data_IF_487013898366
#
_entry.id   IF_487013898366
#
_cell.length_a   1.000
_cell.length_b   1.000
_cell.length_c   1.000
_cell.angle_alpha   90.00
_cell.angle_beta   90.00
_cell.angle_gamma   90.00
#
_symmetry.space_group_name_H-M   'P 1'
#
loop_
_entity.id
_entity.type
_entity.pdbx_description
1 polymer ?
#
# COMPACT_ATOMS: atom_id res chain seq x y z
N UNK A 1 45.83 14.72 22.24
CA UNK A 1 45.13 13.56 22.01
C UNK A 1 44.13 13.41 22.25
N UNK A 2 42.53 13.48 22.16
CA UNK A 2 41.34 13.31 23.07
C UNK A 2 41.99 11.60 22.94
N UNK A 3 41.34 11.23 24.32
CA UNK A 3 42.03 9.97 24.89
C UNK A 3 40.22 9.59 24.26
N UNK A 4 40.60 8.22 23.27
CA UNK A 4 39.54 7.26 22.95
C UNK A 4 38.31 6.23 23.58
N UNK A 5 37.02 6.44 23.44
CA UNK A 5 36.96 5.63 25.22
C UNK A 5 37.46 4.45 25.05
N UNK A 6 37.69 3.93 26.25
CA UNK A 6 38.33 2.67 26.62
C UNK A 6 36.93 1.85 26.98
N UNK A 7 36.08 0.93 26.47
CA UNK A 7 35.46 0.13 26.19
C UNK A 7 34.34 -0.83 25.04
N UNK A 8 35.54 -0.36 24.09
CA UNK A 8 35.40 -1.15 22.31
C UNK A 8 35.65 -2.13 21.73
N UNK A 9 36.25 -3.47 22.55
CA UNK A 9 36.84 -4.31 21.81
C UNK A 9 35.75 -6.00 21.96
N UNK A 10 34.92 -5.48 22.16
CA UNK A 10 34.01 -6.52 21.69
C UNK A 10 32.14 -6.45 21.63
N UNK A 11 31.79 -4.91 22.66
CA UNK A 11 30.37 -4.63 22.30
C UNK A 11 29.89 -4.04 20.78
N UNK A 12 30.80 -3.55 20.15
CA UNK A 12 31.29 -2.75 18.34
C UNK A 12 30.45 -3.66 17.41
N UNK A 13 30.86 -5.47 17.75
CA UNK A 13 30.90 -6.08 17.00
C UNK A 13 29.08 -6.73 16.68
N UNK A 14 28.81 -6.98 18.09
CA UNK A 14 27.17 -6.89 18.42
C UNK A 14 26.40 -5.73 17.69
N UNK A 15 26.83 -4.66 18.31
CA UNK A 15 26.49 -3.29 17.65
C UNK A 15 25.86 -3.11 15.88
N UNK A 16 26.80 -3.44 15.53
CA UNK A 16 27.42 -3.34 14.36
C UNK A 16 26.43 -4.00 13.44
N UNK A 17 26.47 -5.84 14.13
CA UNK A 17 25.39 -6.74 13.34
C UNK A 17 24.02 -6.18 13.88
N UNK A 18 23.60 -6.02 15.09
CA UNK A 18 22.23 -5.57 14.98
C UNK A 18 21.75 -4.16 14.13
N UNK A 19 22.49 -3.90 14.03
CA UNK A 19 22.14 -2.51 13.00
C UNK A 19 22.15 -3.52 11.80
N UNK A 20 23.36 -4.02 10.82
CA UNK A 20 23.25 -4.91 9.87
C UNK A 20 21.87 -5.36 9.54
N UNK A 21 21.56 -6.26 10.37
CA UNK A 21 20.65 -7.23 10.23
C UNK A 21 18.83 -6.21 10.68
N UNK A 22 19.30 -5.08 11.06
CA UNK A 22 18.26 -3.93 10.76
C UNK A 22 18.02 -3.61 9.39
N UNK A 23 19.27 -3.20 9.37
CA UNK A 23 19.25 -2.43 7.67
C UNK A 23 18.70 -3.19 6.53
N UNK A 24 19.22 -4.92 6.47
CA UNK A 24 18.48 -6.12 5.52
C UNK A 24 17.31 -5.98 6.05
N UNK A 25 16.71 -6.15 7.15
CA UNK A 25 14.78 -6.10 7.25
C UNK A 25 14.38 -5.54 6.60
N UNK A 26 14.95 -4.00 7.03
CA UNK A 26 13.99 -2.83 6.60
C UNK A 26 14.10 -2.96 4.85
N UNK A 27 15.29 -2.84 4.44
CA UNK A 27 16.03 -3.04 3.13
C UNK A 27 14.65 -4.47 2.11
N UNK A 28 14.58 -5.23 2.91
CA UNK A 28 13.60 -6.86 2.53
C UNK A 28 12.54 -6.59 2.45
N UNK A 29 11.84 -5.83 3.97
CA UNK A 29 10.28 -4.91 3.85
C UNK A 29 10.32 -4.32 2.54
N UNK A 30 10.99 -3.42 2.42
CA UNK A 30 10.90 -2.44 1.77
C UNK A 30 10.71 -3.14 0.49
N UNK A 31 11.46 -3.66 0.02
CA UNK A 31 11.44 -4.05 -1.62
C UNK A 31 9.89 -4.95 -1.60
N UNK A 32 9.67 -6.01 -0.40
CA UNK A 32 8.23 -6.63 -0.31
C UNK A 32 7.49 -5.77 -0.51
N UNK A 33 7.38 -4.85 0.44
CA UNK A 33 6.06 -3.59 -0.08
C UNK A 33 6.06 -3.37 -1.03
N UNK A 34 7.40 -2.60 -2.19
CA UNK A 34 7.12 -2.39 -3.14
C UNK A 34 6.51 -3.73 -3.88
N UNK A 35 7.11 -4.73 -3.71
CA UNK A 35 6.40 -5.57 -4.97
C UNK A 35 4.77 -5.77 -4.59
N UNK A 36 4.41 -6.01 -3.19
CA UNK A 36 3.05 -6.08 -3.02
C UNK A 36 2.27 -4.65 -3.20
N UNK A 37 2.66 -3.36 -3.46
CA UNK A 37 1.83 -2.84 -3.64
C UNK A 37 1.62 -2.22 -5.09
N UNK A 38 2.45 -2.82 -6.28
CA UNK A 38 2.79 -3.34 -7.54
C UNK A 38 1.46 -4.55 -8.04
N UNK A 39 1.66 -5.00 -6.93
CA UNK A 39 0.64 -6.26 -7.48
C UNK A 39 -1.02 -5.74 -7.09
N UNK A 40 -0.92 -5.02 -5.69
CA UNK A 40 -2.16 -4.54 -5.42
C UNK A 40 -2.63 -3.45 -6.39
N UNK A 41 -1.68 -2.51 -6.81
CA UNK A 41 -2.44 -1.39 -7.97
C UNK A 41 -2.51 -2.25 -9.32
N UNK A 42 -2.57 -3.67 -9.84
CA UNK A 42 -2.27 -4.33 -11.14
C UNK A 42 -3.52 -5.05 -10.87
N UNK A 43 -4.02 -5.42 -9.77
CA UNK A 43 -4.90 -6.31 -9.90
C UNK A 43 -6.70 -5.25 -9.37
N UNK A 44 -6.25 -3.99 -8.83
CA UNK A 44 -6.70 -3.06 -8.88
C UNK A 44 -7.47 -2.34 -10.18
N UNK A 45 -6.02 -2.74 -10.34
CA UNK A 45 -6.75 -1.72 -12.39
C UNK A 45 -7.27 -2.95 -13.32
N UNK A 46 -7.30 -4.24 -13.09
CA UNK A 46 -8.06 -5.10 -13.83
C UNK A 46 -9.09 -5.01 -13.20
N UNK A 47 -9.45 -5.43 -11.79
CA UNK A 47 -10.58 -4.86 -11.64
C UNK A 47 -11.59 -3.54 -12.34
N UNK A 48 -10.61 -2.63 -12.45
CA UNK A 48 -11.71 -1.06 -13.21
C UNK A 48 -11.63 -1.58 -14.41
N UNK A 49 -10.73 -2.19 -15.01
CA UNK A 49 -11.29 -2.67 -16.36
C UNK A 49 -12.08 -3.47 -16.61
N UNK A 50 -12.30 -4.57 -15.81
CA UNK A 50 -13.38 -5.13 -16.12
C UNK A 50 -14.72 -4.90 -16.12
N UNK A 51 -14.73 -4.01 -14.55
CA UNK A 51 -15.83 -3.21 -14.36
C UNK A 51 -16.19 -2.22 -15.88
N UNK A 52 -15.33 -1.42 -16.20
CA UNK A 52 -15.79 -0.60 -17.39
C UNK A 52 -15.99 -1.36 -18.92
N UNK A 53 -16.05 -2.51 -18.94
CA UNK A 53 -16.30 -3.50 -20.01
C UNK A 53 -17.85 -3.01 -20.62
N UNK A 54 -18.83 -3.59 -19.82
CA UNK A 54 -20.09 -2.59 -20.15
C UNK A 54 -20.29 -1.30 -20.59
N UNK A 55 -20.06 -0.54 -19.70
CA UNK A 55 -19.57 0.60 -19.90
C UNK A 55 -19.57 1.50 -21.14
N UNK A 56 -18.67 0.64 -21.86
CA UNK A 56 -18.00 1.26 -23.61
C UNK A 56 -19.06 0.58 -24.43
N UNK A 57 -19.89 -0.29 -24.07
CA UNK A 57 -20.87 -0.99 -24.45
C UNK A 57 -21.48 -0.52 -24.93
N UNK A 58 -22.51 0.55 -23.41
CA UNK A 58 -23.82 0.62 -23.23
C UNK A 58 -23.82 2.24 -23.34
N UNK A 59 -22.93 2.97 -23.38
CA UNK A 59 -22.98 4.39 -23.29
C UNK A 59 -23.45 4.80 -22.28
N UNK A 60 -23.28 4.12 -21.09
CA UNK A 60 -23.63 4.70 -19.75
C UNK A 60 -22.33 4.82 -18.89
N UNK A 61 -22.77 6.19 -17.71
CA UNK A 61 -21.93 6.70 -17.10
C UNK A 61 -21.25 5.21 -16.18
N UNK A 62 -19.93 5.28 -15.77
CA UNK A 62 -19.68 4.33 -14.78
C UNK A 62 -20.35 4.70 -13.39
N UNK A 63 -20.38 4.06 -12.19
CA UNK A 63 -21.16 3.85 -10.91
C UNK A 63 -20.08 4.95 -10.37
N UNK A 64 -19.92 5.55 -9.29
CA UNK A 64 -19.63 6.64 -8.60
C UNK A 64 -18.18 6.56 -7.86
N UNK A 65 -18.76 4.81 -7.79
CA UNK A 65 -17.41 4.08 -6.93
C UNK A 65 -16.38 3.69 -7.65
N UNK A 66 -16.47 3.53 -8.75
CA UNK A 66 -15.22 3.30 -9.86
C UNK A 66 -14.27 4.40 -9.58
N UNK A 67 -14.69 5.89 -9.86
CA UNK A 67 -13.92 7.05 -9.75
C UNK A 67 -13.02 7.11 -8.18
N UNK A 68 -13.77 6.30 -7.10
CA UNK A 68 -13.23 6.41 -5.70
C UNK A 68 -11.92 5.15 -5.94
N UNK A 69 -12.06 4.01 -6.24
CA UNK A 69 -10.81 3.17 -7.08
C UNK A 69 -9.94 3.91 -7.64
N UNK A 70 -10.08 4.44 -8.79
CA UNK A 70 -9.46 5.25 -9.74
C UNK A 70 -8.75 6.21 -8.98
N UNK A 71 -9.14 7.18 -8.26
CA UNK A 71 -8.56 7.97 -7.27
C UNK A 71 -7.40 7.34 -6.28
N UNK A 72 -8.14 6.29 -5.76
CA UNK A 72 -7.37 5.46 -4.87
C UNK A 72 -5.96 4.81 -5.84
N UNK A 73 -6.17 4.08 -6.72
CA UNK A 73 -5.10 3.58 -7.70
C UNK A 73 -3.90 5.06 -8.01
N UNK A 74 -4.45 5.81 -8.59
CA UNK A 74 -3.48 7.13 -9.03
C UNK A 74 -3.35 7.53 -7.92
N UNK A 75 -3.47 8.64 -6.85
CA UNK A 75 -3.18 9.11 -5.60
C UNK A 75 -2.28 7.95 -5.02
N UNK A 76 -2.73 6.67 -4.40
CA UNK A 76 -1.66 5.65 -3.41
C UNK A 76 -0.58 5.30 -4.84
N UNK A 77 -0.34 5.08 -5.83
CA UNK A 77 0.75 5.46 -6.42
C UNK A 77 1.66 6.30 -6.42
N UNK A 78 1.40 7.51 -7.05
CA UNK A 78 1.64 9.27 -6.45
C UNK A 78 2.54 9.05 -5.07
N UNK A 79 1.48 8.85 -3.81
CA UNK A 79 2.09 8.71 -2.78
C UNK A 79 3.03 7.86 -2.48
N UNK A 80 3.22 6.60 -2.78
CA UNK A 80 4.42 5.62 -2.71
C UNK A 80 5.72 6.03 -3.49
N UNK A 81 5.38 6.17 -4.77
CA UNK A 81 6.66 6.56 -4.98
C UNK A 81 7.29 7.62 -4.72
N UNK A 82 6.69 9.12 -4.50
CA UNK A 82 7.32 10.23 -3.73
C UNK A 82 7.59 9.73 -2.76
N UNK A 83 6.83 8.69 -1.67
CA UNK A 83 7.24 8.93 -0.56
C UNK A 83 8.84 7.73 0.02
N UNK A 84 8.91 6.80 -1.59
CA UNK A 84 10.24 5.69 -1.81
C UNK A 84 11.30 6.53 -1.34
N UNK A 85 12.01 5.74 -0.29
CA UNK A 85 13.56 6.66 -0.07
C UNK A 85 14.66 6.48 -1.64
N UNK A 86 15.19 7.42 -1.83
CA UNK A 86 16.27 7.56 -2.47
C UNK A 86 17.36 8.39 -1.69
N UNK A 87 17.19 8.38 -0.58
CA UNK A 87 18.38 8.82 0.45
C UNK A 87 17.59 8.89 1.53
N UNK A 88 16.24 9.30 1.62
CA UNK A 88 15.11 9.47 2.76
C UNK A 88 13.91 9.18 2.93
N UNK A 89 13.28 8.54 3.63
CA UNK A 89 12.08 7.93 3.65
C UNK A 89 11.20 9.23 3.91
N UNK A 90 10.10 9.56 3.03
CA UNK A 90 8.79 10.38 3.46
C UNK A 90 7.94 9.69 4.02
N UNK A 91 8.30 9.69 5.75
CA UNK A 91 7.11 8.84 6.34
C UNK A 91 5.82 9.48 6.39
N UNK A 92 5.81 10.91 6.14
CA UNK A 92 4.07 11.31 5.82
C UNK A 92 3.53 10.50 4.81
N UNK A 93 4.37 10.48 3.67
CA UNK A 93 3.51 10.20 2.33
C UNK A 93 2.84 8.67 2.23
N UNK A 94 4.34 7.81 3.04
CA UNK A 94 4.14 6.33 3.26
C UNK A 94 2.88 6.29 3.88
N UNK A 95 2.44 7.11 4.93
CA UNK A 95 1.28 6.80 6.23
C UNK A 95 0.22 7.07 5.05
N UNK A 96 0.18 8.08 4.12
CA UNK A 96 -1.30 8.32 3.11
C UNK A 96 -1.11 7.16 1.74
N UNK A 97 0.16 6.69 1.54
CA UNK A 97 -0.22 5.50 0.70
C UNK A 97 -0.87 4.56 1.43
N UNK A 98 -0.61 4.00 2.89
CA UNK A 98 -0.83 2.97 3.77
C UNK A 98 -2.59 3.36 3.33
N UNK A 99 -3.02 4.32 3.97
CA UNK A 99 -4.27 4.49 4.17
C UNK A 99 -5.11 4.09 2.59
N UNK A 100 -4.65 4.99 2.00
CA UNK A 100 -4.89 4.59 0.22
C UNK A 100 -5.26 3.08 0.16
N UNK A 101 -4.58 2.56 0.57
CA UNK A 101 -4.47 0.51 0.17
C UNK A 101 -5.54 0.63 1.20
N UNK A 102 -5.91 1.00 2.80
CA UNK A 102 -6.72 0.94 3.66
C UNK A 102 -8.40 1.27 2.92
N UNK A 103 -7.89 2.12 2.49
CA UNK A 103 -9.38 2.51 1.53
C UNK A 103 -9.82 2.21 0.93
N UNK A 104 -9.22 1.45 -0.10
CA UNK A 104 -9.60 0.38 -1.34
C UNK A 104 -9.72 -1.12 -0.63
N UNK A 105 -9.14 -1.22 0.81
CA UNK A 105 -10.11 -2.41 1.41
C UNK A 105 -11.20 -2.51 1.80
N UNK A 106 -11.36 -1.40 2.17
CA UNK A 106 -12.69 -1.18 3.28
C UNK A 106 -13.98 -0.30 2.09
N UNK A 107 -13.47 0.18 0.84
CA UNK A 107 -14.19 0.27 -0.04
C UNK A 107 -14.80 -1.01 -1.36
N UNK A 108 -13.65 -1.81 -1.69
CA UNK A 108 -14.03 -3.06 -1.50
C UNK A 108 -15.22 -4.34 -1.05
N UNK A 109 -14.67 -4.31 0.17
CA UNK A 109 -15.65 -5.10 1.49
C UNK A 109 -17.27 -4.01 1.26
N UNK A 110 -17.23 -2.86 0.98
CA UNK A 110 -18.66 -2.18 0.83
C UNK A 110 -19.20 -2.54 -0.43
N UNK A 111 -18.55 -2.78 -1.48
CA UNK A 111 -19.11 -3.18 -2.82
C UNK A 111 -19.32 -4.69 -2.46
N UNK A 112 -18.62 -5.52 -1.68
CA UNK A 112 -18.94 -7.00 -1.85
C UNK A 112 -20.53 -7.12 -1.36
N UNK A 113 -20.16 -6.15 -0.09
CA UNK A 113 -21.64 -6.44 0.86
C UNK A 113 -22.97 -6.01 -0.25
N UNK A 114 -22.15 -4.77 -0.77
CA UNK A 114 -23.63 -3.82 -1.55
C UNK A 114 -24.21 -5.06 -2.11
N UNK A 115 -23.01 -5.84 -3.51
CA UNK A 115 -22.99 -6.85 -4.35
C UNK A 115 -23.87 -8.27 -4.03
N UNK A 116 -23.73 -8.32 -2.66
CA UNK A 116 -24.24 -9.66 -2.16
C UNK A 116 -25.95 -10.20 -1.26
N UNK A 117 -25.72 -8.59 -0.83
CA UNK A 117 -26.69 -8.35 0.30
C UNK A 117 -27.68 -7.78 0.02
N UNK A 118 -27.06 -6.34 -0.58
CA UNK A 118 -28.27 -5.19 -1.18
C UNK A 118 -28.96 -5.24 -2.55
N UNK A 119 -27.94 -5.48 -3.58
CA UNK A 119 -28.26 -5.31 -4.88
C UNK A 119 -29.03 -6.29 -5.25
N UNK A 120 -29.92 -6.12 -6.16
CA UNK A 120 -30.81 -7.23 -7.33
C UNK A 120 -29.77 -7.71 -7.96
N UNK A 121 -29.70 -9.37 -8.30
CA UNK A 121 -29.05 -9.62 -8.95
C UNK A 121 -28.89 -9.62 -10.61
N UNK A 122 -29.90 -8.79 -10.95
CA UNK A 122 -29.65 -8.18 -12.28
C UNK A 122 -28.47 -7.00 -12.21
N UNK A 123 -27.90 -6.43 -11.24
CA UNK A 123 -26.57 -5.40 -11.38
C UNK A 123 -25.71 -5.75 -11.45
N UNK A 124 -25.36 -7.62 -11.16
CA UNK A 124 -24.61 -7.79 -11.35
C UNK A 124 -23.40 -8.05 -12.56
N UNK A 125 -21.70 -7.67 -12.68
CA UNK A 125 -21.60 -7.37 -14.04
C UNK A 125 -21.48 -8.42 -14.83
N UNK A 126 -21.14 -9.66 -14.29
CA UNK A 126 -21.25 -11.35 -14.93
C UNK A 126 -22.72 -11.01 -15.95
N UNK A 127 -23.27 -11.13 -14.87
CA UNK A 127 -25.11 -11.01 -15.48
C UNK A 127 -25.21 -10.17 -16.47
N UNK A 128 -24.72 -8.80 -16.17
CA UNK A 128 -24.89 -7.73 -17.24
C UNK A 128 -24.36 -7.96 -18.48
N UNK A 129 -22.95 -8.31 -18.40
CA UNK A 129 -22.36 -8.42 -19.49
C UNK A 129 -22.40 -9.57 -20.40
N UNK A 130 -22.64 -11.38 -19.62
CA UNK A 130 -23.76 -12.12 -20.28
C UNK A 130 -24.98 -11.91 -20.78
N UNK A 131 -25.98 -10.52 -20.50
CA UNK A 131 -27.30 -10.20 -21.06
C UNK A 131 -26.64 -9.45 -22.16
N UNK A 132 -25.58 -8.93 -22.50
CA UNK A 132 -24.86 -8.02 -23.38
C UNK A 132 -24.25 -8.54 -24.51
N UNK A 133 -23.69 -9.27 -24.30
CA UNK A 133 -22.71 -10.58 -25.43
C UNK A 133 -24.09 -10.98 -25.72
N UNK A 134 -25.30 -11.85 -25.43
CA UNK A 134 -26.04 -12.48 -25.66
C UNK A 134 -27.54 -11.56 -26.25
N UNK A 135 -27.55 -10.54 -26.37
CA UNK A 135 -28.04 -9.39 -27.26
C UNK A 135 -27.80 -9.45 -28.20
N UNK A 136 -26.16 -9.21 -28.36
CA UNK A 136 -25.43 -8.82 -29.26
C UNK A 136 -25.33 -10.48 -30.53
N UNK A 137 -25.81 -11.18 -29.91
CA UNK A 137 -25.72 -12.49 -30.75
C UNK A 137 -24.43 -13.38 -30.48
N UNK A 138 -23.24 -13.01 -29.88
CA UNK A 138 -21.72 -13.19 -29.61
C UNK A 138 -21.74 -14.29 -29.01
N UNK A 139 -22.74 -14.78 -27.96
CA UNK A 139 -22.55 -15.76 -27.26
C UNK A 139 -23.79 -16.23 -26.80
N UNK A 140 -24.44 -17.72 -27.25
CA UNK A 140 -25.44 -18.39 -27.31
C UNK A 140 -25.47 -19.20 -25.67
N UNK A 141 -24.46 -19.85 -25.61
CA UNK A 141 -24.15 -20.56 -24.06
C UNK A 141 -24.77 -19.85 -23.23
N UNK A 142 -24.82 -20.41 -21.71
CA UNK A 142 -25.47 -20.23 -20.55
C UNK A 142 -24.56 -20.52 -19.96
N UNK A 143 -22.99 -21.13 -20.24
CA UNK A 143 -21.55 -21.88 -19.98
C UNK A 143 -20.72 -20.09 -19.90
N UNK A 144 -21.31 -19.29 -20.48
CA UNK A 144 -20.50 -18.42 -20.48
C UNK A 144 -20.87 -17.03 -19.20
N UNK A 145 -21.94 -17.46 -18.96
CA UNK A 145 -22.49 -17.09 -17.22
C UNK A 145 -21.29 -17.15 -16.56
N UNK A 146 -21.47 -18.45 -16.70
CA UNK A 146 -20.45 -19.45 -15.00
C UNK A 146 -19.02 -18.60 -15.34
N UNK A 147 -18.56 -18.67 -16.41
CA UNK A 147 -17.23 -18.03 -16.82
C UNK A 147 -17.22 -16.57 -16.32
N UNK A 148 -17.92 -15.46 -16.33
CA UNK A 148 -17.92 -14.42 -15.89
C UNK A 148 -17.90 -14.57 -14.91
N UNK A 149 -19.10 -14.94 -14.11
CA UNK A 149 -19.44 -15.26 -12.36
C UNK A 149 -17.91 -15.43 -12.05
N UNK A 150 -17.47 -16.55 -12.19
CA UNK A 150 -16.33 -17.28 -11.87
C UNK A 150 -15.03 -16.11 -11.53
N UNK A 151 -14.58 -16.06 -12.82
CA UNK A 151 -13.47 -14.44 -13.12
C UNK A 151 -14.13 -13.58 -12.43
N UNK A 152 -14.92 -12.73 -12.15
CA UNK A 152 -15.42 -11.49 -11.01
C UNK A 152 -15.12 -11.94 -9.79
N UNK A 153 -15.56 -13.57 -9.69
CA UNK A 153 -14.92 -13.81 -7.91
C UNK A 153 -13.73 -14.11 -8.02
N UNK A 154 -12.79 -14.55 -9.10
CA UNK A 154 -11.44 -14.26 -8.92
C UNK A 154 -10.80 -13.02 -8.60
N UNK A 155 -11.31 -12.44 -9.19
CA UNK A 155 -10.57 -11.07 -9.52
C UNK A 155 -11.04 -10.06 -8.11
N UNK A 156 -12.16 -10.39 -7.52
CA UNK A 156 -12.56 -10.10 -5.99
C UNK A 156 -11.86 -10.40 -5.33
N UNK A 157 -11.65 -12.00 -5.18
CA UNK A 157 -10.66 -12.31 -4.03
C UNK A 157 -9.30 -12.01 -4.29
N UNK A 158 -8.65 -11.56 -5.74
CA UNK A 158 -6.84 -11.20 -6.14
C UNK A 158 -7.34 -9.87 -5.23
N UNK A 159 -8.01 -9.07 -5.45
CA UNK A 159 -7.98 -7.66 -5.05
C UNK A 159 -8.49 -7.42 -3.21
N UNK A 160 -9.15 -8.48 -2.72
CA UNK A 160 -8.90 -8.76 -1.46
C UNK A 160 -8.13 -8.95 -0.90
N UNK A 161 -6.96 -10.45 -1.26
CA UNK A 161 -5.99 -11.00 -1.22
C UNK A 161 -4.82 -10.08 -0.59
N UNK A 162 -4.78 -9.63 -2.30
CA UNK A 162 -3.39 -8.53 -2.11
C UNK A 162 -3.65 -7.06 -1.34
N UNK A 163 -4.71 -6.49 -1.27
CA UNK A 163 -4.99 -5.49 -0.33
C UNK A 163 -4.53 -6.18 1.36
N UNK A 164 -5.15 -6.93 1.42
CA UNK A 164 -4.85 -7.41 2.57
C UNK A 164 -3.49 -7.77 3.17
N UNK A 165 -2.83 -8.51 2.01
CA UNK A 165 -1.50 -8.82 2.31
C UNK A 165 -0.50 -7.68 2.21
N UNK A 166 -0.87 -6.41 1.30
CA UNK A 166 -0.06 -4.89 0.93
C UNK A 166 -0.42 -4.15 2.24
N UNK A 167 -1.81 -4.61 3.46
CA UNK A 167 -1.33 -4.04 4.34
C UNK A 167 -0.58 -4.10 5.58
N UNK A 168 -0.48 -5.62 5.84
CA UNK A 168 0.20 -6.16 7.20
C UNK A 168 2.01 -5.87 6.63
N UNK A 169 2.24 -5.90 5.36
CA UNK A 169 3.25 -5.87 5.12
C UNK A 169 3.85 -4.18 5.53
N UNK A 170 3.02 -2.97 4.61
CA UNK A 170 3.14 -1.95 4.93
C UNK A 170 3.24 -1.55 6.80
N UNK A 171 2.39 -2.21 7.57
CA UNK A 171 2.00 -1.78 8.83
C UNK A 171 3.68 -2.20 9.69
N UNK A 172 4.32 -3.71 8.94
CA UNK A 172 5.56 -3.94 9.34
C UNK A 172 6.13 -2.98 8.86
N UNK A 173 6.55 -2.79 8.47
CA UNK A 173 7.19 -1.89 7.01
C UNK A 173 7.73 -0.09 8.50
N UNK A 174 6.26 0.24 8.43
CA UNK A 174 6.04 1.43 9.31
C UNK A 174 6.42 1.98 10.15
N UNK A 175 6.12 0.26 11.29
CA UNK A 175 6.63 0.38 12.66
C UNK A 175 8.19 0.34 12.57
N UNK A 176 8.68 -0.53 11.95
CA UNK A 176 10.24 -0.70 11.70
C UNK A 176 10.75 0.80 11.54
N UNK A 177 10.30 1.45 10.60
CA UNK A 177 10.60 2.68 10.30
C UNK A 177 10.52 3.84 11.42
N UNK A 178 9.31 3.62 12.31
CA UNK A 178 8.95 4.60 13.33
C UNK A 178 10.39 4.19 14.67
N UNK A 179 10.26 2.97 14.85
CA UNK A 179 11.16 2.46 15.79
C UNK A 179 12.57 3.26 15.86
N UNK A 180 13.22 2.92 14.48
CA UNK A 180 14.32 3.62 13.75
C UNK A 180 14.03 5.49 14.02
N UNK A 181 13.48 6.05 13.70
CA UNK A 181 13.29 7.81 13.96
C UNK A 181 13.22 8.04 15.66
N UNK A 182 12.55 7.16 16.53
CA UNK A 182 12.54 7.34 17.62
C UNK A 182 13.75 7.16 18.01
N UNK A 183 15.08 5.47 17.87
CA UNK A 183 15.91 5.53 18.72
C UNK A 183 17.01 6.81 18.10
N UNK A 184 16.61 7.80 16.77
CA UNK A 184 17.33 8.45 16.22
C UNK A 184 17.18 9.45 17.73
N UNK A 185 15.97 10.32 17.36
CA UNK A 185 15.48 11.15 18.45
C UNK A 185 15.66 10.64 19.54
N UNK A 186 16.18 10.02 20.30
CA UNK A 186 16.59 9.50 21.14
C UNK A 186 18.37 9.87 21.55
N UNK A 187 19.04 9.09 20.47
CA UNK A 187 20.41 9.74 20.77
C UNK A 187 20.74 10.93 20.05
N UNK A 188 19.70 11.34 19.72
CA UNK A 188 19.96 12.98 19.13
C UNK A 188 19.66 14.27 20.67
N UNK A 189 18.98 13.50 21.39
CA UNK A 189 18.52 14.33 22.96
C UNK A 189 20.07 13.79 24.13
N UNK A 190 20.32 12.80 23.44
CA UNK A 190 21.41 11.96 24.56
C UNK A 190 22.70 12.74 24.61
N UNK A 191 22.96 13.04 23.15
CA UNK A 191 24.06 13.80 22.96
C UNK A 191 24.11 15.00 23.60
N UNK A 192 24.48 15.70 25.14
CA UNK A 192 24.69 17.10 25.41
C UNK A 192 25.39 17.91 24.21
N UNK A 193 24.74 19.18 23.50
CA UNK A 193 24.81 19.89 22.94
C UNK A 193 26.37 20.52 23.86
N UNK A 194 27.90 20.29 23.07
CA UNK A 194 28.87 20.96 23.67
C UNK A 194 28.46 22.38 23.23
N UNK A 195 28.15 22.92 24.35
CA UNK A 195 28.51 24.55 24.23
C UNK A 195 30.04 25.25 23.55
N UNK A 196 29.45 25.75 22.56
CA UNK A 196 30.79 26.35 21.77
C UNK A 196 32.22 26.81 23.02
N UNK A 197 33.32 26.73 22.44
CA UNK A 197 34.32 27.10 23.52
C UNK A 197 34.47 28.83 22.64
N UNK A 198 33.52 29.43 23.97
CA UNK A 198 33.81 31.07 23.62
C UNK A 198 33.05 31.84 24.57
N UNK A 199 31.68 31.22 25.55
CA UNK A 199 31.13 32.05 26.24
C UNK A 199 31.83 32.20 27.59
N UNK A 200 32.61 33.24 27.48
CA UNK A 200 33.51 33.49 28.93
C UNK A 200 32.13 34.32 29.68
N UNK A 201 32.12 34.37 30.89
CA UNK A 201 30.85 34.88 31.67
C UNK A 201 31.80 36.50 31.69
N UNK A 202 31.46 37.65 30.92
CA UNK A 202 32.02 39.03 32.07
C UNK A 202 31.57 38.76 33.37
N UNK A 203 32.30 38.78 34.60
CA UNK A 203 32.20 39.50 35.67
C UNK A 203 32.02 40.41 35.75
N UNK A 204 30.71 41.26 35.85
CA UNK A 204 31.26 42.47 36.28
C UNK A 204 31.36 42.85 37.91
#
# INVERSE_FOLDING_TARGET
MSRRPEGTDGSDWTYREIIEDRYKRMAVNMSATFLLHQVQSAMLFFKIAWYMIPFFIEDHYPEPFMYAFLVFLVVGNICFYAGKPRGRSVLPLMKVAALLVMGTAALHFVALWRYHLLDPKTKQISRRMYKLLRDRGTISSSVYLNVFTISEAILDAAVGLSAGLCFFTFNNWVKDAMDVVKEREERNKAVPVRRPPGAVKKRK
#
